data_IF_478948785689
#
_entry.id   IF_478948785689
#
_cell.length_a   1.000
_cell.length_b   1.000
_cell.length_c   1.000
_cell.angle_alpha   90.00
_cell.angle_beta   90.00
_cell.angle_gamma   90.00
#
_symmetry.space_group_name_H-M   'P 1'
#
loop_
_entity.id
_entity.type
_entity.pdbx_description
1 polymer ?
#
# COMPACT_ATOMS: atom_id res chain seq x y z
N UNK A 1 12.92 -21.08 21.12
CA UNK A 1 12.66 -20.20 19.85
C UNK A 1 11.45 -19.81 20.33
N UNK A 2 11.14 -18.22 20.40
CA UNK A 2 9.97 -17.51 20.79
C UNK A 2 8.81 -18.39 19.34
N UNK A 3 7.66 -18.41 19.36
CA UNK A 3 6.79 -18.81 18.20
C UNK A 3 6.37 -17.14 17.71
N UNK A 4 6.74 -17.20 16.36
CA UNK A 4 6.24 -15.92 15.49
C UNK A 4 5.29 -15.50 15.88
N UNK A 5 5.06 -14.08 16.04
CA UNK A 5 4.16 -13.46 16.28
C UNK A 5 2.99 -13.09 15.56
N UNK A 6 1.71 -13.68 14.94
CA UNK A 6 1.45 -13.56 14.03
C UNK A 6 0.69 -12.05 13.69
N UNK A 7 1.30 -11.21 13.09
CA UNK A 7 0.92 -9.79 12.83
C UNK A 7 -0.18 -10.15 12.57
N UNK A 8 -1.37 -9.48 13.17
CA UNK A 8 -2.87 -9.55 12.87
C UNK A 8 -2.86 -8.71 11.79
N UNK A 9 -3.67 -8.95 10.57
CA UNK A 9 -3.75 -8.70 9.67
C UNK A 9 -4.45 -7.18 9.45
N UNK A 10 -3.54 -5.91 8.55
CA UNK A 10 -4.19 -4.29 8.74
C UNK A 10 -4.46 -4.22 7.74
N UNK A 11 -5.57 -3.08 7.50
CA UNK A 11 -5.91 -2.57 6.16
C UNK A 11 -5.12 -1.39 6.23
N UNK A 12 -4.65 -0.45 4.88
CA UNK A 12 -4.24 0.51 5.06
C UNK A 12 -5.85 1.58 4.69
N UNK A 13 -5.82 2.44 5.07
CA UNK A 13 -7.05 3.67 5.06
C UNK A 13 -6.61 4.81 4.74
N UNK A 14 -7.53 5.80 3.67
CA UNK A 14 -7.70 6.93 3.32
C UNK A 14 -7.59 7.97 5.09
N UNK A 15 -7.40 8.79 5.53
CA UNK A 15 -7.58 9.06 6.66
C UNK A 15 -8.81 10.28 6.22
N UNK A 16 -8.88 11.15 4.94
CA UNK A 16 -10.30 11.79 4.07
C UNK A 16 -11.64 11.09 4.00
N UNK A 17 -11.02 10.12 3.19
CA UNK A 17 -12.41 9.51 3.00
C UNK A 17 -12.78 7.93 3.08
N UNK A 18 -12.21 7.37 4.44
CA UNK A 18 -11.86 6.41 4.67
C UNK A 18 -11.77 4.60 3.99
N UNK A 19 -11.22 5.33 2.61
CA UNK A 19 -11.38 4.24 1.60
C UNK A 19 -10.07 3.70 1.95
N UNK A 20 -10.25 2.37 1.45
CA UNK A 20 -8.92 1.17 1.35
C UNK A 20 -8.44 1.06 0.14
N UNK A 21 -8.57 1.83 -0.68
CA UNK A 21 -8.24 2.20 -2.26
C UNK A 21 -6.41 2.79 -2.31
N UNK A 22 -5.76 2.68 -1.30
CA UNK A 22 -4.04 3.35 -1.27
C UNK A 22 -3.38 2.79 -1.98
N UNK A 23 -2.58 3.87 -3.04
CA UNK A 23 -1.71 3.45 -3.87
C UNK A 23 -0.29 3.97 -3.67
N UNK A 24 0.45 3.37 -4.02
CA UNK A 24 1.99 3.74 -3.42
C UNK A 24 3.33 4.46 -4.49
N UNK A 25 3.44 5.64 -4.56
CA UNK A 25 4.68 5.91 -5.63
C UNK A 25 5.55 5.35 -5.62
N UNK A 26 6.06 5.10 -6.85
CA UNK A 26 6.91 4.26 -7.71
C UNK A 26 7.59 4.56 -8.43
N UNK A 27 8.88 4.18 -8.31
CA UNK A 27 9.51 4.63 -9.68
C UNK A 27 9.48 2.99 -10.83
N UNK A 28 8.83 2.85 -12.25
CA UNK A 28 9.62 1.94 -12.91
C UNK A 28 10.72 2.09 -13.76
N UNK A 29 11.06 0.79 -14.27
CA UNK A 29 12.41 1.04 -14.92
C UNK A 29 12.41 0.43 -15.95
N UNK A 30 12.04 0.66 -17.69
CA UNK A 30 12.03 -0.28 -18.57
C UNK A 30 13.39 -1.50 -18.54
N UNK A 31 12.75 -2.51 -19.08
CA UNK A 31 13.18 -3.43 -19.30
C UNK A 31 13.36 -3.69 -21.04
N UNK A 32 14.51 -3.49 -20.88
CA UNK A 32 14.93 -3.96 -23.02
C UNK A 32 14.96 -5.18 -23.14
N UNK A 33 15.18 -6.22 -22.36
CA UNK A 33 15.18 -7.63 -22.65
C UNK A 33 13.43 -8.28 -22.67
N UNK A 34 12.89 -7.40 -21.53
CA UNK A 34 11.55 -8.18 -21.60
C UNK A 34 10.32 -7.45 -22.57
N UNK A 35 10.96 -6.28 -22.72
CA UNK A 35 10.15 -4.84 -22.70
C UNK A 35 9.10 -4.77 -22.94
N UNK A 36 9.14 -4.49 -21.28
CA UNK A 36 8.24 -4.02 -20.13
C UNK A 36 8.48 -3.20 -19.22
N UNK A 37 7.63 -2.17 -18.71
CA UNK A 37 7.99 -1.44 -17.43
C UNK A 37 8.20 -2.75 -16.23
N UNK A 38 9.37 -3.08 -15.35
CA UNK A 38 9.19 -3.22 -14.16
C UNK A 38 9.72 -2.17 -12.70
N UNK A 39 9.18 -2.68 -11.89
CA UNK A 39 9.01 -1.71 -10.73
C UNK A 39 10.16 -1.69 -9.85
N UNK A 40 10.81 -0.41 -9.61
CA UNK A 40 12.44 -0.76 -9.43
C UNK A 40 12.44 -0.22 -7.86
N UNK A 41 11.39 0.68 -7.30
CA UNK A 41 11.46 1.16 -6.11
C UNK A 41 10.22 1.78 -6.06
N UNK A 42 9.77 1.26 -4.36
CA UNK A 42 8.43 2.54 -3.92
C UNK A 42 9.01 3.44 -3.02
N UNK A 43 8.22 4.47 -3.24
CA UNK A 43 8.50 5.49 -2.01
C UNK A 43 7.50 5.65 -0.75
N UNK A 44 7.93 6.34 0.44
CA UNK A 44 7.13 6.76 1.36
C UNK A 44 5.51 7.44 1.06
N UNK A 45 5.65 8.49 0.26
CA UNK A 45 4.47 9.01 -0.79
C UNK A 45 3.16 7.49 -1.01
N UNK A 46 2.09 8.26 -0.51
CA UNK A 46 0.96 7.27 -0.90
C UNK A 46 -0.33 8.49 -1.28
N UNK A 47 -1.13 7.75 -2.15
CA UNK A 47 -2.40 8.54 -2.80
C UNK A 47 -3.46 7.53 -2.56
N UNK A 48 -4.84 8.17 -2.21
CA UNK A 48 -5.58 7.67 -2.53
C UNK A 48 -6.18 7.42 -3.75
N UNK A 49 -6.90 6.52 -4.27
CA UNK A 49 -7.49 6.44 -5.70
C UNK A 49 -8.76 6.69 -5.37
N UNK A 50 -9.04 6.55 -4.27
CA UNK A 50 -10.79 7.05 -4.21
C UNK A 50 -10.83 8.86 -4.24
N UNK A 51 -10.34 9.54 -3.46
CA UNK A 51 -10.58 10.77 -3.69
C UNK A 51 -9.12 11.67 -4.44
N UNK A 52 -8.05 11.14 -5.16
CA UNK A 52 -7.14 11.64 -5.65
C UNK A 52 -6.29 12.20 -4.86
N UNK A 53 -5.73 12.26 -3.41
CA UNK A 53 -5.65 12.74 -2.76
C UNK A 53 -4.13 12.55 -2.52
N UNK A 54 -3.00 12.90 -2.19
CA UNK A 54 -2.00 12.42 -1.15
C UNK A 54 -1.94 12.21 -0.12
N UNK A 55 -1.96 11.23 0.79
CA UNK A 55 -2.46 10.96 1.90
C UNK A 55 -1.06 10.45 2.72
N UNK A 56 -0.74 10.55 4.05
CA UNK A 56 -0.61 9.52 5.08
C UNK A 56 -1.51 8.71 5.65
N UNK A 57 -1.49 7.89 4.44
CA UNK A 57 -2.14 6.89 5.26
C UNK A 57 -2.13 6.27 6.39
N UNK A 58 -3.13 5.55 6.96
CA UNK A 58 -3.49 5.19 8.63
C UNK A 58 -3.47 3.30 8.37
N UNK A 59 -2.77 2.88 9.55
CA UNK A 59 -2.58 1.54 9.60
C UNK A 59 -4.35 1.24 10.42
N UNK A 60 -4.88 0.77 10.03
CA UNK A 60 -6.07 -0.18 10.79
C UNK A 60 -6.10 -1.76 11.29
N UNK A 61 -6.52 -2.05 11.90
CA UNK A 61 -6.33 -4.02 12.74
C UNK A 61 -7.92 -4.29 11.36
N UNK A 62 -7.73 -5.30 10.71
CA UNK A 62 -8.86 -5.67 10.40
C UNK A 62 -9.37 -6.75 11.25
N UNK A 63 -10.45 -6.49 11.78
CA UNK A 63 -11.38 -7.24 12.66
C UNK A 63 -11.95 -8.19 11.94
N UNK A 64 -11.38 -9.38 11.61
CA UNK A 64 -11.69 -10.64 11.66
C UNK A 64 -13.45 -11.00 11.96
N UNK A 65 -14.27 -10.46 11.46
CA UNK A 65 -15.51 -10.61 12.33
C UNK A 65 -16.48 -11.55 11.51
N UNK A 66 -16.90 -12.85 11.67
CA UNK A 66 -17.91 -13.77 11.82
C UNK A 66 -17.66 -15.30 11.82
#
# INVERSE_FOLDING_TARGET
MPAREAHQPITINCPHCGGESILADACARWNVETQEWELSTVYDDKTCADCGIEVSAEERSVQEGA
#
